data_IF_389206878678
#
_entry.id   IF_389206878678
#
_cell.length_a   1.000
_cell.length_b   1.000
_cell.length_c   1.000
_cell.angle_alpha   90.00
_cell.angle_beta   90.00
_cell.angle_gamma   90.00
#
_symmetry.space_group_name_H-M   'P 1'
#
loop_
_entity.id
_entity.type
_entity.pdbx_description
1 polymer ?
#
# COMPACT_ATOMS: atom_id res chain seq x y z
N UNK A 1 18.32 -15.88 -40.64
CA UNK A 1 18.69 -14.35 -40.16
C UNK A 1 17.31 -13.79 -39.18
N UNK A 2 16.69 -14.52 -38.34
CA UNK A 2 15.77 -13.73 -37.72
C UNK A 2 16.29 -12.69 -36.69
N UNK A 3 15.39 -11.51 -37.09
CA UNK A 3 16.06 -10.05 -36.26
C UNK A 3 15.57 -10.39 -34.85
N UNK A 4 15.60 -10.56 -33.86
CA UNK A 4 15.19 -10.35 -32.19
C UNK A 4 15.07 -9.10 -32.24
N UNK A 5 13.53 -8.62 -32.14
CA UNK A 5 13.07 -7.32 -31.71
C UNK A 5 13.15 -7.29 -30.50
N UNK A 6 13.89 -6.51 -29.53
CA UNK A 6 14.23 -6.60 -28.10
C UNK A 6 12.75 -5.98 -27.88
N UNK A 7 12.28 -6.60 -26.67
CA UNK A 7 11.29 -5.93 -25.87
C UNK A 7 10.85 -4.31 -25.61
N UNK A 8 10.60 -4.31 -26.75
CA UNK A 8 10.70 -2.59 -26.45
C UNK A 8 9.59 -1.81 -25.08
N UNK A 9 10.20 -0.80 -24.30
CA UNK A 9 9.72 -0.79 -23.19
C UNK A 9 8.50 -0.32 -22.89
N UNK A 10 7.89 -0.84 -21.56
CA UNK A 10 6.08 -0.62 -21.89
C UNK A 10 6.36 1.05 -21.27
N UNK A 11 5.04 1.59 -21.03
CA UNK A 11 4.79 2.98 -21.29
C UNK A 11 4.68 3.99 -19.73
N UNK A 12 5.59 2.85 -18.50
CA UNK A 12 5.40 2.80 -17.41
C UNK A 12 6.80 3.14 -17.37
N UNK A 13 8.09 2.31 -18.24
CA UNK A 13 9.62 2.57 -18.34
C UNK A 13 9.81 3.57 -19.11
N UNK A 14 9.01 4.15 -19.96
CA UNK A 14 9.14 5.05 -21.14
C UNK A 14 9.07 6.77 -20.04
N UNK A 15 7.94 6.59 -19.13
CA UNK A 15 7.51 8.04 -18.60
C UNK A 15 8.81 8.06 -17.43
N UNK A 16 9.12 6.89 -16.90
CA UNK A 16 9.97 6.36 -15.81
C UNK A 16 11.54 7.36 -16.26
N UNK A 17 11.74 6.77 -17.75
CA UNK A 17 12.99 7.45 -18.04
C UNK A 17 12.76 8.96 -18.83
N UNK A 18 11.49 9.23 -19.09
CA UNK A 18 11.59 10.59 -19.38
C UNK A 18 11.32 11.56 -18.07
N UNK A 19 11.02 11.10 -17.31
CA UNK A 19 11.33 11.57 -15.21
C UNK A 19 13.10 11.60 -15.22
N UNK A 20 13.04 10.46 -15.67
CA UNK A 20 15.01 10.19 -14.66
C UNK A 20 15.66 11.28 -15.21
N UNK A 21 15.89 11.29 -17.49
CA UNK A 21 16.50 12.23 -18.12
C UNK A 21 16.14 13.65 -17.66
N UNK A 22 14.90 14.08 -17.18
CA UNK A 22 14.45 15.12 -16.89
C UNK A 22 15.29 15.58 -15.43
N UNK A 23 15.06 15.10 -14.49
CA UNK A 23 15.94 15.42 -13.64
C UNK A 23 17.56 14.95 -13.35
N UNK A 24 18.52 14.46 -14.15
CA UNK A 24 19.37 14.50 -14.23
C UNK A 24 20.49 13.31 -13.93
N UNK A 25 19.01 12.01 -13.44
CA UNK A 25 19.91 10.69 -13.01
C UNK A 25 20.83 10.15 -14.19
N UNK A 26 21.37 9.52 -13.19
CA UNK A 26 22.82 8.48 -13.87
C UNK A 26 22.42 7.98 -14.22
N UNK A 27 23.02 6.83 -15.28
CA UNK A 27 22.59 5.87 -15.88
C UNK A 27 22.68 4.53 -15.00
N UNK A 28 23.29 4.84 -13.67
CA UNK A 28 23.42 3.66 -12.46
C UNK A 28 21.83 3.58 -11.87
N UNK A 29 21.31 4.39 -12.08
CA UNK A 29 19.88 4.90 -11.17
C UNK A 29 18.88 3.98 -12.06
N UNK A 30 19.25 4.23 -13.53
CA UNK A 30 18.38 3.11 -14.81
C UNK A 30 18.87 1.84 -14.92
N UNK A 31 19.94 1.62 -14.50
CA UNK A 31 20.14 0.15 -14.38
C UNK A 31 19.91 -0.78 -13.99
N UNK A 32 19.51 -0.10 -12.56
CA UNK A 32 18.62 -0.62 -11.24
C UNK A 32 17.06 -1.10 -11.19
N UNK A 33 16.85 -0.14 -12.07
CA UNK A 33 14.94 -0.47 -12.13
C UNK A 33 15.04 -1.68 -13.14
N UNK A 34 15.55 -2.38 -13.78
CA UNK A 34 16.05 -3.95 -14.14
C UNK A 34 16.28 -4.68 -13.21
N UNK A 35 17.08 -4.16 -12.10
CA UNK A 35 17.65 -5.41 -11.19
C UNK A 35 18.13 -4.92 -10.11
N UNK A 36 17.40 -3.79 -9.30
CA UNK A 36 17.83 -3.87 -7.93
C UNK A 36 18.15 -5.01 -6.95
N UNK A 37 19.17 -5.84 -6.96
CA UNK A 37 19.87 -5.85 -5.78
C UNK A 37 20.38 -4.96 -4.95
N UNK A 38 19.38 -4.03 -4.13
CA UNK A 38 20.06 -3.19 -3.16
C UNK A 38 21.10 -4.28 -2.46
N UNK A 39 21.98 -4.11 -2.91
CA UNK A 39 23.49 -5.05 -2.17
C UNK A 39 23.26 -4.55 -1.09
N UNK A 40 23.54 -4.72 0.19
CA UNK A 40 23.52 -4.13 1.66
C UNK A 40 24.91 -2.98 1.32
N UNK A 41 26.02 -3.29 0.51
CA UNK A 41 26.69 -2.30 0.66
C UNK A 41 25.82 -0.36 -0.15
N UNK A 42 24.46 -0.44 -0.74
CA UNK A 42 23.39 0.57 -1.10
C UNK A 42 23.09 1.17 0.32
N UNK A 43 23.13 0.47 0.95
CA UNK A 43 22.04 0.74 2.92
C UNK A 43 23.25 0.62 3.71
N UNK A 44 24.46 0.71 3.10
CA UNK A 44 26.05 0.70 3.59
C UNK A 44 26.15 2.61 3.41
N UNK A 45 25.21 3.29 3.33
CA UNK A 45 25.37 4.85 3.61
C UNK A 45 26.45 5.19 4.88
N UNK A 46 28.01 5.15 5.18
CA UNK A 46 28.33 5.21 6.30
C UNK A 46 27.68 6.48 7.09
N UNK A 47 27.67 5.83 8.53
CA UNK A 47 26.88 7.20 9.21
C UNK A 47 27.36 8.57 9.31
N UNK A 48 28.63 8.51 8.88
CA UNK A 48 29.36 9.63 8.33
C UNK A 48 28.56 10.41 7.48
N UNK A 49 28.02 9.80 6.25
CA UNK A 49 27.53 10.66 5.20
C UNK A 49 26.27 10.74 5.64
N UNK A 50 25.40 9.79 6.56
CA UNK A 50 24.17 10.11 6.81
C UNK A 50 24.25 12.01 7.50
N UNK A 51 25.37 11.72 8.55
CA UNK A 51 25.80 12.97 9.68
C UNK A 51 26.05 14.53 8.62
N UNK A 52 26.54 14.19 7.78
CA UNK A 52 27.02 15.12 6.76
C UNK A 52 25.83 15.20 6.24
N UNK A 53 24.79 14.66 5.53
CA UNK A 53 23.74 14.80 4.74
C UNK A 53 22.99 15.82 5.88
N UNK A 54 22.52 15.25 7.26
CA UNK A 54 21.73 16.03 8.10
C UNK A 54 22.09 16.98 8.74
N UNK A 55 23.55 17.69 8.47
CA UNK A 55 24.08 18.60 9.10
C UNK A 55 23.61 19.71 7.87
N UNK A 56 24.04 19.36 6.75
CA UNK A 56 23.89 20.41 5.55
C UNK A 56 22.55 20.80 5.19
N UNK A 57 21.47 19.98 5.70
CA UNK A 57 19.98 20.08 4.96
C UNK A 57 19.30 21.56 6.11
N UNK A 58 18.68 22.17 5.33
CA UNK A 58 17.76 23.30 5.64
C UNK A 58 16.52 22.82 6.37
N UNK A 59 16.14 21.49 5.75
CA UNK A 59 14.89 21.11 6.10
C UNK A 59 14.48 19.82 6.67
N UNK A 60 14.52 19.56 7.91
CA UNK A 60 14.53 17.91 8.29
C UNK A 60 13.11 17.44 8.12
N UNK A 61 13.01 16.02 7.97
CA UNK A 61 11.55 15.07 7.94
C UNK A 61 11.95 14.37 9.34
N UNK A 62 10.93 13.91 9.95
CA UNK A 62 10.73 12.76 10.47
C UNK A 62 9.80 11.72 10.08
N UNK A 63 10.17 10.96 9.16
CA UNK A 63 9.44 9.76 8.70
C UNK A 63 9.66 8.64 9.43
N UNK A 64 8.21 8.06 9.63
CA UNK A 64 8.23 6.75 10.83
C UNK A 64 7.52 6.21 9.85
N UNK A 65 7.51 4.66 9.83
CA UNK A 65 6.65 3.59 9.27
C UNK A 65 7.04 2.33 10.01
N UNK A 66 6.03 1.75 10.35
CA UNK A 66 5.89 0.22 11.11
C UNK A 66 6.82 -0.73 10.91
N UNK A 67 7.17 -0.38 9.01
CA UNK A 67 8.06 -1.39 8.51
C UNK A 67 9.18 -1.48 8.46
N UNK A 68 9.97 -2.75 8.54
CA UNK A 68 11.34 -3.45 8.64
C UNK A 68 12.23 -2.38 7.32
N UNK A 69 13.27 -1.71 7.04
CA UNK A 69 14.11 -1.85 6.27
C UNK A 69 14.55 -3.07 5.42
N UNK A 70 15.07 -2.43 4.49
CA UNK A 70 14.94 -4.02 3.52
C UNK A 70 13.72 -4.94 2.47
N UNK A 71 12.42 -4.20 3.52
CA UNK A 71 11.08 -5.09 2.81
C UNK A 71 10.95 -5.14 1.40
N UNK A 72 11.68 -3.92 0.61
CA UNK A 72 11.28 -3.76 -0.54
C UNK A 72 10.96 -4.24 -1.43
N UNK A 73 11.97 -5.67 -1.84
CA UNK A 73 12.03 -6.58 -2.69
C UNK A 73 10.70 -7.74 -2.57
N UNK A 74 10.41 -7.92 -1.65
CA UNK A 74 9.03 -8.91 -1.27
C UNK A 74 7.71 -8.43 -1.13
N UNK A 75 7.83 -6.99 -0.50
CA UNK A 75 7.17 -6.19 -0.03
C UNK A 75 7.59 -4.36 -0.36
N UNK A 76 7.10 -4.06 -1.15
CA UNK A 76 7.58 -2.80 -2.14
C UNK A 76 7.02 -1.42 -0.98
N UNK A 77 7.32 -1.20 0.03
CA UNK A 77 6.62 -0.27 1.31
C UNK A 77 8.70 0.81 0.59
N UNK A 78 8.02 1.80 0.20
CA UNK A 78 8.66 2.74 -0.28
C UNK A 78 9.70 3.68 0.47
N UNK A 79 10.07 3.60 1.49
CA UNK A 79 10.26 4.56 2.82
C UNK A 79 11.78 5.18 2.38
N UNK A 80 12.30 3.87 1.89
CA UNK A 80 13.92 4.59 1.77
C UNK A 80 14.02 4.70 0.08
N UNK A 81 13.04 4.69 -0.49
CA UNK A 81 13.34 5.12 -2.08
C UNK A 81 12.62 6.67 -2.38
N UNK A 82 11.66 6.84 -1.14
CA UNK A 82 11.20 7.98 -0.99
C UNK A 82 11.70 8.91 -0.38
N UNK A 83 12.89 8.40 0.51
CA UNK A 83 13.89 9.11 1.57
C UNK A 83 15.03 9.61 0.37
N UNK A 84 15.64 8.73 -0.48
CA UNK A 84 16.21 8.93 -1.73
C UNK A 84 15.70 9.68 -2.92
N UNK A 85 14.95 9.94 -3.30
CA UNK A 85 14.25 10.65 -4.21
C UNK A 85 13.90 11.78 -3.44
N UNK A 86 13.35 12.61 -2.62
CA UNK A 86 13.01 13.51 -1.63
C UNK A 86 14.74 14.36 -1.39
N UNK A 87 15.69 13.33 -0.89
CA UNK A 87 17.13 14.33 -0.84
C UNK A 87 17.52 14.55 -2.05
N UNK A 88 17.81 13.29 -2.77
CA UNK A 88 18.50 13.90 -4.72
C UNK A 88 18.01 15.14 -4.99
N UNK A 89 16.06 15.19 -4.90
CA UNK A 89 15.54 15.82 -5.83
C UNK A 89 15.52 17.65 -5.37
N UNK A 90 15.37 17.76 -3.94
CA UNK A 90 16.30 18.82 -3.08
C UNK A 90 17.39 18.93 -3.40
N UNK A 91 18.65 18.46 -3.82
CA UNK A 91 19.79 18.51 -3.72
C UNK A 91 20.37 18.63 -2.27
N UNK A 92 20.22 17.86 -1.61
CA UNK A 92 20.34 17.84 -0.37
C UNK A 92 19.71 19.26 0.60
N UNK A 93 19.36 19.98 0.47
CA UNK A 93 18.22 21.06 1.19
C UNK A 93 17.42 20.13 2.05
N UNK A 94 16.90 19.07 1.96
CA UNK A 94 15.96 17.88 2.60
C UNK A 94 16.61 16.85 3.36
N UNK A 95 16.40 17.06 4.12
CA UNK A 95 17.00 15.42 4.99
C UNK A 95 16.22 14.88 5.58
N UNK A 96 15.66 13.51 5.18
CA UNK A 96 14.74 12.30 5.82
C UNK A 96 15.47 11.94 6.36
N UNK A 97 15.19 11.68 7.78
CA UNK A 97 15.28 10.22 8.72
C UNK A 97 14.29 9.86 9.35
N UNK A 98 14.68 8.52 8.82
CA UNK A 98 13.68 7.08 8.86
C UNK A 98 13.86 6.78 10.48
N UNK A 99 12.40 6.24 10.60
CA UNK A 99 12.39 5.73 12.02
C UNK A 99 11.51 4.30 11.62
N UNK A 100 11.89 3.25 11.14
CA UNK A 100 11.40 2.25 10.87
C UNK A 100 11.18 1.10 11.90
N UNK A 101 10.11 0.13 11.35
CA UNK A 101 9.76 -0.99 12.86
C UNK A 101 8.75 -0.38 13.86
N UNK A 102 8.55 0.83 13.91
CA UNK A 102 7.23 0.95 14.91
C UNK A 102 8.39 2.16 16.12
N UNK A 103 9.20 2.10 15.60
CA UNK A 103 10.12 3.26 17.05
C UNK A 103 9.06 3.82 17.34
N UNK A 104 8.70 4.97 16.31
CA UNK A 104 7.62 6.01 16.85
C UNK A 104 6.26 6.18 16.74
N UNK A 105 6.10 4.72 16.78
CA UNK A 105 4.19 4.14 17.00
C UNK A 105 4.08 3.37 15.80
N UNK A 106 2.88 2.51 15.75
CA UNK A 106 2.86 1.57 15.10
C UNK A 106 0.59 1.87 14.52
N UNK A 107 0.15 1.29 13.87
CA UNK A 107 -0.75 1.74 13.19
C UNK A 107 -1.39 2.89 13.45
N UNK A 108 -2.67 3.22 14.13
CA UNK A 108 -3.23 4.56 14.33
C UNK A 108 -2.54 5.65 15.34
N UNK A 109 -1.60 4.93 16.27
CA UNK A 109 -0.97 5.98 17.38
C UNK A 109 -0.14 6.48 16.48
N UNK A 110 0.11 5.99 15.38
CA UNK A 110 1.26 6.79 14.52
C UNK A 110 0.14 7.60 13.28
N UNK A 111 -0.49 7.45 13.15
CA UNK A 111 -1.35 8.21 12.10
C UNK A 111 -1.87 9.33 13.09
N UNK A 112 -2.36 9.21 14.38
CA UNK A 112 -2.20 10.31 15.45
C UNK A 112 -1.07 11.21 15.27
N UNK A 113 -0.03 10.65 15.73
CA UNK A 113 0.95 11.52 15.91
C UNK A 113 1.29 12.54 14.33
N UNK A 114 1.12 11.77 13.34
CA UNK A 114 0.81 12.97 11.74
C UNK A 114 0.06 13.60 11.99
N UNK A 115 -0.97 13.49 12.18
CA UNK A 115 -2.00 14.37 12.66
C UNK A 115 -1.92 15.70 13.44
N UNK A 116 -1.27 14.93 14.57
CA UNK A 116 -0.83 15.99 15.72
C UNK A 116 0.70 16.92 15.87
N UNK A 117 1.28 16.31 14.54
CA UNK A 117 2.17 16.93 13.80
C UNK A 117 3.73 16.80 14.74
N UNK A 118 3.57 15.52 15.77
CA UNK A 118 4.66 15.24 16.28
C UNK A 118 5.36 14.28 15.72
N UNK A 119 5.40 13.69 14.44
CA UNK A 119 5.85 12.88 13.52
C UNK A 119 5.58 14.06 12.47
N UNK A 120 6.96 14.16 11.47
CA UNK A 120 6.26 15.20 10.00
C UNK A 120 5.64 14.21 9.53
N UNK A 121 5.69 13.06 8.63
CA UNK A 121 5.61 12.07 8.22
C UNK A 121 4.86 10.67 8.20
N UNK A 122 4.22 9.86 7.83
CA UNK A 122 4.19 8.25 8.06
C UNK A 122 3.55 7.98 6.73
N UNK A 123 4.41 6.75 7.08
CA UNK A 123 4.55 5.52 5.74
C UNK A 123 2.99 4.40 6.30
N UNK A 124 1.86 4.10 6.20
CA UNK A 124 0.97 3.03 6.80
C UNK A 124 0.07 2.45 5.92
N UNK A 125 -0.25 1.47 6.50
CA UNK A 125 -1.71 1.18 5.72
C UNK A 125 -2.57 1.63 5.63
N UNK A 126 -3.26 2.31 4.71
CA UNK A 126 -4.26 3.01 4.69
C UNK A 126 -5.71 2.68 5.65
N UNK A 127 -5.80 1.73 6.27
CA UNK A 127 -6.92 1.24 7.44
C UNK A 127 -6.50 1.88 8.45
N UNK A 128 -5.45 2.02 8.80
CA UNK A 128 -4.33 2.76 10.12
C UNK A 128 -5.45 4.15 9.81
N UNK A 129 -5.39 5.18 9.23
CA UNK A 129 -6.29 6.14 9.07
C UNK A 129 -7.70 6.28 9.52
N UNK A 130 -8.32 5.27 8.88
CA UNK A 130 -9.24 5.53 9.32
C UNK A 130 -10.48 6.21 9.88
N UNK A 131 -9.84 6.08 10.94
CA UNK A 131 -10.34 6.68 12.57
C UNK A 131 -10.03 8.40 13.04
N UNK A 132 -9.32 8.64 11.90
CA UNK A 132 -8.69 10.04 11.79
C UNK A 132 -8.79 10.63 10.46
N UNK A 133 -9.09 10.14 9.67
CA UNK A 133 -9.44 10.27 7.68
C UNK A 133 -10.25 9.44 7.18
N UNK A 134 -12.00 8.95 8.01
CA UNK A 134 -11.96 8.10 7.24
C UNK A 134 -12.23 7.95 6.08
N UNK A 135 -12.36 9.22 4.90
CA UNK A 135 -12.79 8.80 3.66
C UNK A 135 -12.15 8.10 2.88
N UNK A 136 -10.73 8.02 3.18
CA UNK A 136 -9.92 6.90 2.90
C UNK A 136 -10.28 5.52 3.11
N UNK A 137 -11.00 5.59 3.76
CA UNK A 137 -11.17 4.18 3.90
C UNK A 137 -12.53 3.23 3.38
N UNK A 138 -12.89 4.75 2.32
CA UNK A 138 -13.90 4.26 1.11
C UNK A 138 -13.33 3.03 0.20
N UNK A 139 -12.05 2.83 -0.02
CA UNK A 139 -11.28 2.11 -0.73
C UNK A 139 -11.85 0.52 -0.32
N UNK A 140 -12.08 0.24 1.10
CA UNK A 140 -12.09 -1.24 1.30
C UNK A 140 -14.08 -1.47 1.34
N UNK A 141 -14.48 -0.66 0.81
CA UNK A 141 -15.81 -1.48 0.26
C UNK A 141 -15.30 -2.29 -1.04
N UNK A 142 -15.92 -3.29 -1.16
CA UNK A 142 -15.64 -4.85 -1.67
C UNK A 142 -15.40 -4.49 -3.20
N UNK A 143 -14.51 -5.13 -3.90
CA UNK A 143 -15.18 -5.03 -5.57
C UNK A 143 -14.97 -4.00 -6.30
N UNK A 144 -15.12 -2.93 -6.14
CA UNK A 144 -15.13 -1.47 -7.02
C UNK A 144 -13.11 -1.16 -7.45
N UNK A 145 -12.84 -1.26 -6.70
CA UNK A 145 -11.11 -0.79 -6.55
C UNK A 145 -10.29 -1.83 -6.33
N UNK A 146 -10.70 -2.69 -5.84
CA UNK A 146 -9.53 -3.90 -5.43
C UNK A 146 -8.38 -4.31 -6.08
N UNK A 147 -8.29 -4.80 -7.87
CA UNK A 147 -7.40 -4.98 -8.68
C UNK A 147 -6.43 -3.55 -8.81
N UNK A 148 -5.01 -4.35 -8.74
CA UNK A 148 -4.08 -3.02 -8.34
C UNK A 148 -4.18 -1.99 -9.51
N UNK A 149 -4.35 -2.12 -11.40
CA UNK A 149 -4.95 -1.60 -12.02
C UNK A 149 -5.80 -0.44 -11.83
N UNK A 150 -7.04 -0.40 -11.14
CA UNK A 150 -7.79 0.26 -10.90
C UNK A 150 -7.76 1.01 -10.08
N UNK A 151 -7.15 0.34 -8.79
CA UNK A 151 -6.51 1.12 -7.65
C UNK A 151 -5.50 2.32 -8.05
N UNK A 152 -4.41 1.73 -8.94
CA UNK A 152 -3.95 3.01 -9.64
C UNK A 152 -4.04 4.28 -10.59
N UNK A 153 -5.37 3.16 -11.21
CA UNK A 153 -6.31 4.37 -11.97
C UNK A 153 -6.91 6.00 -10.97
N UNK A 154 -7.56 5.25 -9.70
CA UNK A 154 -8.55 5.57 -8.87
C UNK A 154 -7.41 6.83 -8.47
N UNK A 155 -6.31 6.52 -7.55
CA UNK A 155 -5.56 7.21 -6.63
C UNK A 155 -4.86 8.19 -7.47
N UNK A 156 -4.48 8.39 -8.92
CA UNK A 156 -3.83 8.83 -9.61
C UNK A 156 -4.76 9.64 -10.53
N UNK A 157 -6.26 9.65 -10.20
CA UNK A 157 -7.51 10.56 -10.82
C UNK A 157 -7.68 11.47 -9.99
N UNK A 158 -7.87 12.45 -10.98
CA UNK A 158 -8.79 13.92 -11.15
C UNK A 158 -9.40 13.95 -9.62
N UNK A 159 -10.88 12.77 -10.05
CA UNK A 159 -11.91 12.18 -8.77
C UNK A 159 -11.44 12.85 -7.62
N UNK A 160 -10.09 11.28 -7.51
CA UNK A 160 -10.09 11.18 -6.21
C UNK A 160 -8.91 12.34 -5.35
N UNK A 161 -8.04 13.26 -6.20
CA UNK A 161 -8.09 14.74 -6.19
C UNK A 161 -8.95 15.63 -5.45
N UNK A 162 -9.88 15.65 -6.72
CA UNK A 162 -10.82 16.44 -6.00
C UNK A 162 -12.06 16.55 -4.86
N UNK A 163 -11.96 15.29 -5.27
CA UNK A 163 -13.43 14.36 -3.96
C UNK A 163 -12.78 13.47 -2.58
N UNK A 164 -11.91 13.27 -2.44
CA UNK A 164 -10.83 12.59 -1.17
C UNK A 164 -9.80 13.42 -0.97
N UNK A 165 -8.77 14.21 -1.57
CA UNK A 165 -7.75 14.96 -0.86
C UNK A 165 -8.12 15.60 0.11
N UNK A 166 -8.98 16.74 -0.51
CA UNK A 166 -9.60 18.17 0.17
C UNK A 166 -10.60 16.99 1.89
N UNK A 167 -10.74 16.22 1.92
CA UNK A 167 -11.47 15.53 3.15
C UNK A 167 -10.33 15.10 4.06
N UNK A 168 -9.42 14.66 3.24
CA UNK A 168 -8.25 14.29 4.51
C UNK A 168 -7.12 15.33 4.95
N UNK A 169 -6.88 16.25 4.05
CA UNK A 169 -6.55 17.22 3.96
C UNK A 169 -7.15 18.44 5.42
N UNK A 170 -8.50 17.92 5.46
CA UNK A 170 -9.46 18.40 6.78
C UNK A 170 -8.81 18.23 7.93
N UNK A 171 -8.33 17.04 8.14
CA UNK A 171 -7.96 16.02 8.84
C UNK A 171 -5.89 16.57 9.62
N UNK A 172 -5.75 17.47 8.57
CA UNK A 172 -4.14 17.89 8.75
C UNK A 172 -3.71 16.65 8.47
N UNK A 173 -3.91 16.25 7.14
CA UNK A 173 -3.03 15.09 6.48
C UNK A 173 -2.36 16.02 5.34
N UNK A 174 -1.80 15.57 5.01
CA UNK A 174 -1.35 15.99 3.30
C UNK A 174 -0.65 14.54 2.92
N UNK A 175 -1.43 14.22 2.19
CA UNK A 175 -1.12 13.24 1.27
C UNK A 175 -0.23 13.36 0.51
N UNK A 176 0.92 12.20 0.39
CA UNK A 176 2.20 12.54 -0.34
C UNK A 176 1.88 11.96 -1.53
N UNK A 177 1.18 10.68 -1.36
CA UNK A 177 1.40 9.57 -2.58
C UNK A 177 0.50 8.57 -1.57
N UNK A 178 -0.37 7.67 -2.46
CA UNK A 178 -1.46 6.74 -2.26
C UNK A 178 -0.39 5.22 -3.70
N UNK A 179 -0.60 3.95 -2.56
CA UNK A 179 -0.39 2.95 -3.22
C UNK A 179 -0.57 1.62 -3.30
N UNK A 180 -0.45 0.53 -3.37
CA UNK A 180 -0.84 -0.59 -3.13
C UNK A 180 -0.06 -1.50 -3.44
N UNK A 181 0.49 -2.64 -2.66
CA UNK A 181 1.40 -3.93 -2.26
C UNK A 181 0.57 -5.21 -2.71
N UNK A 182 -0.35 -4.87 -3.52
CA UNK A 182 -1.14 -5.66 -4.28
C UNK A 182 -2.55 -6.25 -3.64
N UNK A 183 -4.07 -7.26 -3.99
CA UNK A 183 -5.00 -7.27 -3.85
C UNK A 183 -4.92 -7.68 -2.43
N UNK A 184 -5.84 -7.22 -1.38
CA UNK A 184 -5.73 -8.55 -0.02
C UNK A 184 -6.53 -9.81 -0.83
N UNK A 185 -6.09 -11.03 0.32
CA UNK A 185 -6.05 -12.26 0.03
C UNK A 185 -7.26 -12.62 1.07
N UNK A 186 -7.29 -14.00 1.17
CA UNK A 186 -7.85 -14.57 2.68
C UNK A 186 -6.80 -15.81 2.73
N UNK A 187 -6.03 -15.58 3.67
CA UNK A 187 -4.90 -16.81 4.54
C UNK A 187 -5.26 -16.97 5.24
N UNK A 188 -5.58 -18.56 5.62
CA UNK A 188 -6.03 -19.25 6.50
C UNK A 188 -4.05 -20.13 7.53
N UNK A 189 -4.15 -20.19 8.73
CA UNK A 189 -3.68 -20.75 9.55
C UNK A 189 -3.56 -22.11 9.34
N UNK A 190 -2.49 -22.72 9.88
CA UNK A 190 -1.95 -24.24 9.82
C UNK A 190 -2.92 -25.16 10.65
N UNK A 191 -3.35 -26.16 10.39
CA UNK A 191 -4.82 -26.89 11.07
C UNK A 191 -6.09 -25.77 11.08
N UNK A 192 -6.29 -25.16 10.26
CA UNK A 192 -7.21 -24.84 10.07
C UNK A 192 -8.54 -25.74 8.96
N UNK A 193 -7.57 -26.30 8.00
CA UNK A 193 -7.91 -27.74 7.70
C UNK A 193 -8.43 -27.69 6.46
N UNK A 194 -9.06 -26.70 5.99
CA UNK A 194 -10.06 -25.87 4.95
C UNK A 194 -9.44 -25.11 3.83
N UNK A 195 -9.66 -24.76 2.40
CA UNK A 195 -9.41 -23.41 1.60
C UNK A 195 -10.63 -22.85 1.69
N UNK A 196 -10.73 -21.43 1.64
CA UNK A 196 -12.04 -20.69 1.50
C UNK A 196 -12.30 -20.60 -0.16
N UNK A 197 -12.98 -20.46 -0.64
CA UNK A 197 -13.52 -20.67 -1.97
C UNK A 197 -14.31 -19.69 -1.82
N UNK A 198 -15.61 -19.68 -0.85
CA UNK A 198 -17.02 -18.66 -1.41
C UNK A 198 -16.62 -18.05 0.31
N UNK A 199 -17.84 -17.46 -0.07
CA UNK A 199 -18.37 -16.94 1.50
C UNK A 199 -18.62 -17.43 2.54
N UNK A 200 -19.61 -18.88 1.70
CA UNK A 200 -19.82 -19.83 2.62
C UNK A 200 -19.05 -20.72 3.49
N UNK A 201 -17.41 -20.49 2.94
CA UNK A 201 -16.56 -21.28 3.75
C UNK A 201 -16.09 -20.60 4.83
N UNK A 202 -16.81 -18.55 4.88
CA UNK A 202 -16.08 -18.14 6.01
C UNK A 202 -17.04 -17.83 7.23
N UNK A 203 -18.14 -19.26 6.70
CA UNK A 203 -18.90 -18.90 7.97
C UNK A 203 -18.59 -19.24 9.50
N UNK A 204 -18.48 -18.55 10.44
CA UNK A 204 -17.93 -18.47 11.93
C UNK A 204 -16.20 -18.61 11.87
N UNK A 205 -15.66 -18.59 11.12
CA UNK A 205 -14.27 -17.71 11.07
C UNK A 205 -13.86 -16.72 11.69
N UNK A 206 -12.82 -17.25 12.39
CA UNK A 206 -12.28 -15.54 12.92
C UNK A 206 -11.78 -15.22 12.21
N UNK A 207 -12.07 -13.78 11.62
CA UNK A 207 -11.34 -13.36 10.52
C UNK A 207 -10.37 -12.14 11.40
N UNK A 208 -8.76 -12.05 11.55
CA UNK A 208 -8.43 -11.35 11.76
C UNK A 208 -8.20 -9.84 10.92
N UNK A 209 -8.71 -8.79 11.17
CA UNK A 209 -8.36 -7.47 9.95
C UNK A 209 -7.97 -6.43 11.32
N UNK A 210 -6.77 -5.44 10.20
CA UNK A 210 -6.81 -3.88 10.78
C UNK A 210 -7.57 -3.30 11.49
N UNK A 211 -7.55 -2.18 11.69
CA UNK A 211 -8.99 -1.01 12.45
C UNK A 211 -9.21 -0.43 11.53
N UNK A 212 -10.19 -1.35 10.15
CA UNK A 212 -10.84 -0.86 9.21
C UNK A 212 -12.41 -1.33 9.71
N UNK A 213 -13.37 -0.23 9.87
CA UNK A 213 -14.99 -0.56 10.25
C UNK A 213 -15.59 -1.14 8.87
N UNK A 214 -14.90 -0.99 7.73
CA UNK A 214 -15.68 -0.88 6.01
C UNK A 214 -15.01 -2.54 6.18
N UNK A 215 -13.93 -2.81 6.42
CA UNK A 215 -13.14 -4.12 6.36
C UNK A 215 -14.03 -5.50 7.31
N UNK A 216 -14.45 -4.99 8.45
CA UNK A 216 -15.13 -5.45 9.69
C UNK A 216 -16.90 -5.77 9.13
N UNK A 217 -17.07 -4.85 8.36
CA UNK A 217 -18.32 -5.59 7.61
C UNK A 217 -18.20 -5.94 7.00
N UNK A 218 -17.06 -5.85 5.77
CA UNK A 218 -17.09 -6.79 4.69
C UNK A 218 -16.93 -8.08 5.27
N UNK A 219 -16.13 -8.62 6.49
CA UNK A 219 -16.42 -10.13 6.55
C UNK A 219 -17.82 -10.80 7.52
N UNK A 220 -18.25 -9.66 8.11
CA UNK A 220 -19.67 -9.61 9.02
C UNK A 220 -20.46 -10.42 7.31
N UNK A 221 -20.68 -9.80 6.09
CA UNK A 221 -21.46 -9.60 5.38
C UNK A 221 -21.01 -11.10 4.96
N UNK A 222 -20.16 -11.80 4.24
CA UNK A 222 -19.42 -12.94 4.23
C UNK A 222 -19.48 -14.35 5.11
N UNK A 223 -20.28 -13.89 6.70
CA UNK A 223 -20.44 -14.34 7.63
C UNK A 223 -19.00 -15.20 8.56
N UNK A 224 -18.08 -14.61 8.55
CA UNK A 224 -17.37 -14.64 9.15
C UNK A 224 -16.91 -13.87 10.63
N UNK A 225 -16.23 -13.69 11.68
CA UNK A 225 -16.57 -13.26 13.09
C UNK A 225 -14.94 -12.19 12.94
N UNK A 226 -14.89 -11.24 12.15
CA UNK A 226 -13.62 -10.33 12.34
C UNK A 226 -13.52 -9.87 13.88
N UNK A 227 -12.20 -9.82 13.87
CA UNK A 227 -11.46 -9.81 15.39
C UNK A 227 -10.17 -8.53 14.86
N UNK A 228 -10.49 -7.17 15.62
CA UNK A 228 -9.21 -6.73 15.06
C UNK A 228 -8.00 -7.01 15.83
N UNK A 229 -7.26 -7.18 15.66
CA UNK A 229 -5.53 -7.29 15.99
C UNK A 229 -4.37 -6.35 15.35
N UNK A 230 -3.68 -5.75 16.38
CA UNK A 230 -2.43 -5.27 16.26
C UNK A 230 -1.40 -5.70 15.17
N UNK A 231 -1.01 -5.28 14.01
CA UNK A 231 -0.09 -6.16 13.34
C UNK A 231 0.85 -6.75 13.74
N UNK A 232 1.62 -6.58 14.72
CA UNK A 232 2.97 -7.21 15.57
C UNK A 232 2.05 -8.08 16.23
N UNK A 233 1.08 -8.13 16.59
CA UNK A 233 0.65 -9.64 17.36
C UNK A 233 -0.05 -10.35 16.93
N UNK A 234 -0.11 -10.08 15.47
CA UNK A 234 -1.19 -11.03 14.48
C UNK A 234 -0.14 -12.51 14.24
N UNK A 235 1.20 -12.54 14.35
CA UNK A 235 1.37 -13.68 14.22
C UNK A 235 1.20 -14.61 15.66
N UNK A 236 0.80 -14.42 16.67
CA UNK A 236 0.63 -15.01 17.84
C UNK A 236 -0.81 -14.94 17.81
N UNK A 237 -1.45 -14.10 17.31
CA UNK A 237 -3.01 -14.46 17.52
C UNK A 237 -3.51 -15.87 16.90
N UNK A 238 -2.65 -15.66 15.34
CA UNK A 238 -2.99 -17.14 14.78
C UNK A 238 -2.01 -17.98 15.29
N UNK A 239 -1.30 -18.00 15.82
CA UNK A 239 -0.80 -19.41 16.61
C UNK A 239 -1.69 -20.01 17.82
N UNK A 240 -1.76 -18.60 18.71
CA UNK A 240 -2.84 -19.64 19.37
C UNK A 240 -4.75 -19.34 19.23
N UNK A 241 -4.99 -19.56 17.99
CA UNK A 241 -6.03 -19.49 17.56
C UNK A 241 -7.09 -18.58 18.10
N UNK A 242 -6.87 -17.61 18.22
CA UNK A 242 -7.44 -16.41 18.38
C UNK A 242 -7.83 -15.50 16.77
N UNK A 243 -7.16 -15.93 16.19
CA UNK A 243 -7.66 -15.96 14.98
C UNK A 243 -7.31 -16.83 14.03
N UNK A 244 -8.45 -17.44 13.07
CA UNK A 244 -8.25 -18.29 12.17
C UNK A 244 -7.40 -18.08 10.81
N UNK A 245 -7.84 -16.76 10.39
CA UNK A 245 -7.30 -16.41 9.09
C UNK A 245 -7.23 -14.61 9.42
N UNK A 246 -6.43 -13.87 7.78
CA UNK A 246 -6.17 -12.94 7.88
C UNK A 246 -6.32 -12.86 6.29
N UNK A 247 -6.07 -11.27 6.22
CA UNK A 247 -6.50 -10.48 4.70
C UNK A 247 -5.19 -9.76 4.12
N UNK A 248 -3.80 -9.90 4.80
CA UNK A 248 -2.99 -8.98 3.71
C UNK A 248 -3.09 -9.71 2.49
N UNK A 249 -2.43 -8.15 1.57
CA UNK A 249 -1.91 -9.01 0.34
C UNK A 249 -0.33 -9.98 0.85
N UNK A 250 0.13 -11.01 -0.23
CA UNK A 250 0.74 -12.33 -0.28
C UNK A 250 2.31 -12.04 0.39
N UNK A 251 2.62 -10.54 -0.63
CA UNK A 251 3.96 -10.31 -0.02
C UNK A 251 4.24 -9.46 1.46
N UNK A 252 2.70 -9.23 2.09
CA UNK A 252 2.88 -8.82 2.92
C UNK A 252 3.33 -9.83 4.46
N UNK A 253 2.47 -10.89 3.82
CA UNK A 253 2.82 -12.55 4.86
C UNK A 253 4.26 -12.93 4.45
N UNK A 254 4.40 -12.92 3.60
CA UNK A 254 6.12 -13.52 3.20
C UNK A 254 6.76 -12.58 3.88
N UNK A 255 6.60 -11.24 4.08
CA UNK A 255 8.00 -10.42 4.28
C UNK A 255 7.95 -10.12 5.86
N UNK A 256 6.73 -10.53 6.24
CA UNK A 256 6.42 -10.40 8.39
C UNK A 256 6.60 -11.47 8.40
N UNK A 257 6.89 -12.81 8.10
CA UNK A 257 7.24 -14.28 8.26
C UNK A 257 6.34 -14.94 8.42
N UNK A 258 5.13 -15.10 8.04
CA UNK A 258 4.09 -15.79 7.83
C UNK A 258 4.13 -16.82 7.18
N UNK A 259 5.24 -17.41 7.15
CA UNK A 259 5.47 -18.68 5.54
C UNK A 259 5.56 -19.79 6.47
N UNK A 260 5.87 -19.83 7.66
CA UNK A 260 5.57 -20.69 8.54
C UNK A 260 4.20 -21.52 9.47
N UNK A 261 3.51 -20.24 9.11
CA UNK A 261 1.97 -19.92 10.29
C UNK A 261 1.07 -20.65 9.42
N UNK A 262 0.74 -20.35 7.61
CA UNK A 262 0.07 -20.51 6.82
C UNK A 262 -0.24 -21.70 6.16
N UNK A 263 -1.29 -22.31 5.91
CA UNK A 263 -1.64 -23.47 4.83
C UNK A 263 -1.93 -23.78 3.98
N UNK A 264 -2.67 -22.14 3.71
CA UNK A 264 -3.18 -22.14 1.99
C UNK A 264 -3.94 -20.27 2.12
N UNK A 265 -3.94 -19.89 0.86
CA UNK A 265 -3.93 -18.45 0.94
C UNK A 265 -4.92 -18.23 -0.80
N UNK A 266 -5.95 -17.75 -0.31
CA UNK A 266 -7.05 -17.59 -1.35
C UNK A 266 -6.83 -15.88 -1.97
N UNK A 267 -7.04 -16.13 -3.52
CA UNK A 267 -6.80 -14.72 -4.18
C UNK A 267 -8.08 -14.17 -4.18
N UNK A 268 -8.59 -13.98 -3.67
CA UNK A 268 -10.21 -12.95 -3.79
C UNK A 268 -10.10 -12.35 -4.25
N UNK A 269 -9.24 -11.20 -4.33
CA UNK A 269 -9.07 -9.73 -4.93
C UNK A 269 -10.39 -8.55 -4.51
N UNK A 270 -10.21 -8.88 -3.66
CA UNK A 270 -11.45 -7.84 -2.80
C UNK A 270 -11.45 -6.18 -2.89
N UNK A 271 -10.42 -6.06 -2.38
CA UNK A 271 -10.01 -4.82 -1.86
C UNK A 271 -8.09 -4.83 -2.08
N UNK A 272 -8.08 -3.30 -2.61
CA UNK A 272 -6.43 -3.34 -2.42
C UNK A 272 -5.62 -3.38 -1.03
N UNK A 273 -4.49 -4.44 -0.75
CA UNK A 273 -3.97 -3.85 0.33
C UNK A 273 -3.07 -2.83 0.15
N UNK A 274 -3.97 -1.61 0.57
CA UNK A 274 -3.39 0.20 0.28
C UNK A 274 -2.55 0.78 1.35
N UNK A 275 -1.94 1.52 0.87
CA UNK A 275 -0.80 2.32 1.82
C UNK A 275 -0.76 3.77 1.41
N UNK A 276 -0.68 4.19 2.11
CA UNK A 276 -0.89 6.39 2.51
C UNK A 276 0.40 6.42 2.70
N UNK A 277 1.42 7.39 2.44
CA UNK A 277 2.59 8.14 2.80
C UNK A 277 2.08 9.59 2.89
N UNK A 278 2.32 10.04 3.85
CA UNK A 278 1.33 11.31 4.69
C UNK A 278 2.26 12.23 5.60
N UNK A 279 1.76 13.24 5.30
CA UNK A 279 2.70 14.50 6.10
C UNK A 279 1.35 15.07 7.10
N UNK A 280 2.08 15.57 7.89
CA UNK A 280 1.29 17.04 9.03
C UNK A 280 1.27 17.91 7.95
N UNK A 281 0.16 18.24 7.58
CA UNK A 281 -0.46 19.34 6.74
C UNK A 281 -0.25 20.81 6.85
N UNK A 282 -0.29 20.95 8.30
CA UNK A 282 0.68 22.18 9.40
C UNK A 282 2.08 22.39 8.63
N UNK A 283 3.08 21.08 9.09
CA UNK A 283 4.30 21.60 8.56
C UNK A 283 4.89 21.62 7.82
N UNK A 284 4.12 20.50 6.31
CA UNK A 284 4.11 20.74 5.51
C UNK A 284 3.86 22.42 4.23
N UNK A 285 3.00 22.93 5.30
CA UNK A 285 2.34 24.01 4.50
C UNK A 285 3.47 25.12 5.09
N UNK A 286 4.56 24.93 6.08
CA UNK A 286 5.39 25.90 6.25
C UNK A 286 6.58 25.32 6.16
N UNK A 287 6.56 24.63 4.96
CA UNK A 287 7.94 24.71 4.14
C UNK A 287 8.30 25.41 3.22
N UNK A 288 9.57 26.34 2.61
CA UNK A 288 9.33 26.85 1.51
C UNK A 288 8.86 26.37 0.07
N UNK A 289 8.08 26.72 -1.08
CA UNK A 289 7.27 26.20 -2.22
C UNK A 289 8.05 25.06 -2.93
N UNK A 290 9.26 26.03 -3.06
CA UNK A 290 10.34 24.97 -4.08
C UNK A 290 10.31 23.65 -3.35
N UNK A 291 11.20 23.96 -2.24
CA UNK A 291 11.08 22.32 -1.25
C UNK A 291 9.58 21.31 -1.53
N UNK A 292 8.32 22.41 -0.88
CA UNK A 292 7.17 21.24 -1.33
C UNK A 292 6.84 21.13 -2.67
N UNK A 293 7.05 21.86 -3.96
CA UNK A 293 7.16 20.69 -4.80
C UNK A 293 8.17 20.12 -5.19
N UNK A 294 9.56 20.10 -4.41
CA UNK A 294 10.49 18.99 -4.85
C UNK A 294 10.03 17.35 -3.72
N UNK A 295 9.35 17.73 -2.60
CA UNK A 295 8.55 17.04 -2.20
C UNK A 295 7.40 16.15 -2.82
N UNK A 296 6.13 16.88 -3.46
CA UNK A 296 5.61 16.22 -4.61
C UNK A 296 6.20 15.51 -5.83
N UNK A 297 7.02 16.04 -6.30
CA UNK A 297 8.08 15.34 -7.27
C UNK A 297 7.97 14.21 -6.72
N UNK A 298 9.53 14.14 -5.54
CA UNK A 298 9.55 12.66 -5.68
C UNK A 298 8.69 12.04 -4.81
N UNK A 299 7.59 12.43 -4.18
CA UNK A 299 5.95 11.51 -4.25
C UNK A 299 5.60 10.50 -5.83
N UNK A 300 5.51 11.45 -6.52
CA UNK A 300 4.98 11.03 -7.97
C UNK A 300 6.08 10.28 -8.43
N UNK A 301 7.39 10.07 -8.09
CA UNK A 301 8.17 9.38 -8.53
C UNK A 301 8.39 8.06 -7.54
N UNK A 302 8.05 8.17 -6.39
CA UNK A 302 8.23 7.04 -5.64
C UNK A 302 6.89 6.18 -5.61
N UNK A 303 5.76 6.72 -6.22
CA UNK A 303 4.37 6.36 -6.46
C UNK A 303 4.55 5.51 -7.85
N UNK A 304 5.58 6.27 -8.60
CA UNK A 304 5.40 5.20 -9.90
C UNK A 304 6.32 3.87 -10.15
N UNK A 305 7.51 4.14 -8.98
CA UNK A 305 7.96 3.21 -8.57
C UNK A 305 7.36 1.49 -7.84
N UNK A 306 6.48 2.71 -6.48
CA UNK A 306 5.74 1.64 -5.73
C UNK A 306 4.97 0.15 -6.95
N UNK A 307 4.40 0.83 -7.77
CA UNK A 307 3.15 0.27 -8.60
C UNK A 307 4.31 -0.74 -9.49
N UNK A 308 5.16 -0.23 -10.89
CA UNK A 308 6.39 -0.66 -11.28
C UNK A 308 6.89 -2.34 -10.71
N UNK A 309 6.25 -2.23 -9.08
CA UNK A 309 7.40 -3.42 -8.43
C UNK A 309 5.94 -4.68 -7.86
N UNK A 310 4.67 -4.43 -8.05
CA UNK A 310 3.92 -4.98 -7.45
C UNK A 310 4.14 -6.26 -7.81
N UNK A 311 3.88 -6.81 -9.11
CA UNK A 311 3.68 -7.90 -9.45
C UNK A 311 5.42 -9.05 -9.10
N UNK A 312 6.05 -8.44 -9.22
CA UNK A 312 7.34 -9.08 -8.50
C UNK A 312 7.56 -9.61 -7.29
N UNK A 313 7.39 -8.72 -6.56
CA UNK A 313 6.80 -9.19 -5.20
C UNK A 313 5.92 -9.92 -4.98
N UNK A 314 5.32 -9.75 -5.86
CA UNK A 314 4.22 -10.91 -5.80
C UNK A 314 4.84 -12.60 -5.71
N UNK A 315 5.09 -12.22 -7.01
CA UNK A 315 5.45 -13.64 -7.53
C UNK A 315 6.68 -14.61 -7.07
N UNK A 316 7.54 -13.62 -6.10
CA UNK A 316 8.63 -13.90 -5.39
C UNK A 316 7.96 -14.46 -3.90
N UNK A 317 7.25 -13.75 -4.01
CA UNK A 317 6.40 -14.31 -1.91
C UNK A 317 5.38 -15.63 -2.55
N UNK A 318 4.63 -15.67 -3.27
CA UNK A 318 4.26 -17.04 -3.91
C UNK A 318 4.96 -18.07 -4.36
N UNK A 319 6.60 -17.90 -4.91
CA UNK A 319 7.40 -19.19 -4.86
C UNK A 319 8.04 -19.71 -3.81
N UNK A 320 7.88 -18.53 -2.63
CA UNK A 320 8.59 -19.19 -1.54
C UNK A 320 7.82 -19.67 -0.36
N UNK A 321 6.28 -19.63 -0.82
CA UNK A 321 5.22 -19.74 -0.01
C UNK A 321 4.79 -21.43 -0.88
N UNK A 322 5.32 -21.28 -2.21
CA UNK A 322 4.88 -22.30 -2.85
C UNK A 322 6.13 -23.69 -2.21
N UNK A 323 7.26 -23.87 -2.00
CA UNK A 323 8.47 -24.31 -1.57
C UNK A 323 8.26 -24.91 0.28
N UNK A 324 7.31 -24.22 0.74
CA UNK A 324 7.10 -24.40 2.38
C UNK A 324 5.75 -25.37 2.04
N UNK A 325 5.40 -25.87 0.79
CA UNK A 325 3.77 -26.28 0.58
C UNK A 325 2.39 -25.70 0.72
N UNK A 326 2.73 -24.19 1.14
CA UNK A 326 1.39 -23.55 1.37
C UNK A 326 0.64 -23.68 -0.06
N UNK A 327 -0.86 -23.45 0.05
CA UNK A 327 -1.75 -23.98 -0.68
C UNK A 327 -2.06 -22.68 -1.75
N UNK A 328 -2.41 -22.74 -3.14
CA UNK A 328 -2.94 -21.33 -3.60
C UNK A 328 -4.32 -21.37 -4.07
N UNK A 329 -5.06 -20.95 -3.79
CA UNK A 329 -6.38 -20.91 -4.80
C UNK A 329 -6.82 -19.81 -5.36
N UNK A 330 -7.32 -19.28 -6.60
CA UNK A 330 -8.03 -18.56 -7.07
C UNK A 330 -9.61 -18.73 -7.20
N UNK A 331 -10.20 -18.13 -6.85
CA UNK A 331 -11.60 -18.34 -7.35
C UNK A 331 -11.76 -18.75 -8.40
N UNK A 332 -13.09 -19.32 -9.40
CA UNK A 332 -13.51 -19.77 -10.75
C UNK A 332 -14.54 -17.93 -10.33
N UNK A 333 -14.97 -18.04 -11.82
CA UNK A 333 -15.61 -16.93 -12.03
C UNK A 333 -17.11 -17.19 -10.99
N UNK A 334 -17.57 -18.14 -11.18
CA UNK A 334 -18.70 -17.94 -10.11
C UNK A 334 -18.46 -18.28 -8.77
N UNK A 335 -17.55 -18.44 -8.63
CA UNK A 335 -17.36 -18.44 -7.14
C UNK A 335 -16.67 -17.20 -6.80
N UNK A 336 -16.21 -16.20 -7.54
CA UNK A 336 -16.00 -14.51 -7.41
C UNK A 336 -17.45 -13.95 -7.83
N UNK A 337 -17.88 -14.42 -8.34
CA UNK A 337 -19.39 -14.13 -8.86
C UNK A 337 -19.90 -14.16 -7.20
N UNK A 338 -19.74 -15.04 -6.49
CA UNK A 338 -20.56 -15.33 -5.44
C UNK A 338 -20.21 -14.59 -4.08
N UNK A 339 -19.12 -14.32 -4.44
CA UNK A 339 -18.15 -13.01 -3.28
C UNK A 339 -18.84 -11.65 -3.40
N UNK A 340 -18.72 -11.77 -4.52
CA UNK A 340 -19.18 -9.93 -5.40
C UNK A 340 -21.02 -9.87 -4.57
N UNK A 341 -21.52 -10.94 -5.26
CA UNK A 341 -23.53 -10.74 -4.81
C UNK A 341 -23.33 -11.13 -3.17
N UNK A 342 -22.49 -11.62 -2.54
CA UNK A 342 -22.59 -11.41 -0.83
C UNK A 342 -21.98 -10.11 -0.28
N UNK A 343 -21.15 -9.63 -0.74
CA UNK A 343 -20.17 -8.64 0.01
C UNK A 343 -20.05 -7.25 -0.91
N UNK A 344 -20.42 -7.59 -2.22
CA UNK A 344 -19.81 -6.46 -3.24
C UNK A 344 -20.48 -4.86 -2.95
N UNK A 345 -19.76 -4.34 -3.50
CA UNK A 345 -20.00 -2.91 -3.68
C UNK A 345 -21.99 -2.29 -4.06
N UNK A 346 -22.40 -3.29 -5.03
CA UNK A 346 -23.46 -2.98 -5.19
C UNK A 346 -24.55 -3.29 -4.18
N UNK A 347 -24.20 -3.81 -3.51
CA UNK A 347 -25.21 -4.44 -2.05
C UNK A 347 -25.72 -2.48 -1.08
N UNK A 348 -26.96 -2.71 -0.92
CA UNK A 348 -27.17 -1.71 -0.57
C UNK A 348 -27.07 -1.12 1.16
N UNK A 349 -26.02 -2.00 1.31
CA UNK A 349 -25.51 -1.93 3.20
C UNK A 349 -24.33 -1.16 2.89
N UNK A 350 -24.35 -0.83 1.81
CA UNK A 350 -22.88 0.30 1.63
C UNK A 350 -23.46 2.07 1.37
N UNK A 351 -24.84 1.88 0.87
CA UNK A 351 -25.20 3.18 0.22
C UNK A 351 -24.74 3.96 1.44
N UNK A 352 -25.30 4.20 2.39
CA UNK A 352 -24.85 5.33 3.84
C UNK A 352 -23.43 5.52 4.03
N UNK A 353 -22.49 4.67 3.47
CA UNK A 353 -21.31 4.39 4.07
C UNK A 353 -20.80 4.91 3.21
N UNK A 354 -20.78 4.90 1.64
CA UNK A 354 -20.59 5.79 0.20
C UNK A 354 -21.14 7.15 0.39
N UNK A 355 -22.28 7.40 1.01
CA UNK A 355 -23.04 8.97 1.08
C UNK A 355 -21.95 9.58 2.26
N UNK A 356 -21.90 8.65 3.32
CA UNK A 356 -20.89 9.76 4.61
C UNK A 356 -19.32 9.63 3.67
N UNK A 357 -18.43 8.95 3.44
CA UNK A 357 -17.83 8.64 2.99
C UNK A 357 -16.92 9.81 1.70
N UNK A 358 -17.57 9.77 0.73
CA UNK A 358 -17.75 10.16 -0.75
C UNK A 358 -18.24 11.43 -0.39
N UNK A 359 -19.87 11.39 0.27
CA UNK A 359 -20.52 13.10 0.33
C UNK A 359 -21.70 12.61 -0.34
N UNK A 360 -21.62 11.61 -1.24
CA UNK A 360 -23.28 11.28 -2.01
C UNK A 360 -22.67 10.11 -2.72
N UNK A 361 -23.73 9.35 -3.46
CA UNK A 361 -23.71 8.11 -4.51
C UNK A 361 -23.15 8.56 -5.53
N UNK A 362 -23.62 9.70 -6.07
CA UNK A 362 -23.17 10.06 -6.86
C UNK A 362 -21.47 10.40 -7.32
N UNK A 363 -21.37 11.30 -6.02
CA UNK A 363 -19.96 11.49 -6.10
C UNK A 363 -19.15 9.80 -5.95
N UNK A 364 -19.38 8.58 -5.44
CA UNK A 364 -18.67 7.21 -5.43
C UNK A 364 -18.78 7.00 -6.90
N UNK A 365 -19.92 7.07 -7.49
CA UNK A 365 -20.27 6.63 -8.77
C UNK A 365 -18.81 7.16 -9.46
N UNK A 366 -18.49 8.39 -9.37
CA UNK A 366 -17.97 9.41 -10.07
C UNK A 366 -16.45 8.77 -9.77
N UNK A 367 -15.93 8.22 -8.34
CA UNK A 367 -14.71 7.48 -7.79
C UNK A 367 -14.53 6.37 -9.06
N UNK A 368 -15.49 5.30 -8.90
CA UNK A 368 -15.95 4.29 -9.48
C UNK A 368 -15.44 4.45 -11.18
N UNK A 369 -16.06 5.20 -11.52
CA UNK A 369 -15.91 5.24 -13.56
C UNK A 369 -14.36 6.04 -13.70
N UNK A 370 -13.89 6.50 -12.20
CA UNK A 370 -12.11 6.91 -12.19
C UNK A 370 -11.35 5.59 -12.17
N UNK A 371 -11.74 4.87 -11.34
CA UNK A 371 -10.84 3.51 -11.21
C UNK A 371 -11.36 2.58 -12.39
N UNK A 372 -12.01 2.72 -13.42
CA UNK A 372 -12.19 1.83 -14.27
C UNK A 372 -11.91 2.64 -16.08
N UNK A 373 -11.49 4.17 -15.50
CA UNK A 373 -10.63 5.21 -16.57
C UNK A 373 -9.55 4.94 -16.57
N UNK A 374 -8.59 3.90 -17.99
CA UNK A 374 -7.12 4.14 -17.90
C UNK A 374 -6.85 5.46 -17.45
N UNK A 375 -5.78 5.53 -15.92
CA UNK A 375 -4.71 6.27 -16.01
C UNK A 375 -3.76 6.96 -16.13
N UNK A 376 -2.82 7.69 -15.50
CA UNK A 376 -1.56 7.85 -15.73
C UNK A 376 -0.38 6.79 -15.31
N UNK A 377 -0.95 5.77 -14.66
CA UNK A 377 -0.14 4.75 -14.29
C UNK A 377 -0.30 3.48 -15.14
N UNK A 378 0.54 2.38 -15.55
CA UNK A 378 -0.01 1.16 -15.79
C UNK A 378 1.31 0.72 -14.74
N UNK A 379 0.03 -0.45 -14.08
CA UNK A 379 0.74 -1.74 -13.37
C UNK A 379 1.25 -2.83 -14.59
N UNK A 380 2.49 -3.35 -14.21
CA UNK A 380 2.40 -4.59 -14.99
C UNK A 380 1.82 -5.25 -14.72
N UNK A 381 1.58 -6.65 -15.53
CA UNK A 381 0.65 -7.56 -15.73
C UNK A 381 1.49 -8.70 -16.00
#
# INVERSE_FOLDING_TARGET
MTSRKSPLASPARRRFMDVSARYGFTTAVLAATGGYLWSDAAVAQTAADEDSRARNAQHRMILATEYKLGSFVSYPIMQEAFKENAQNLSKGALYVKLFPAGQLGVGGSLAQKVQGGTVNAGGLSLSNFSAYAPAVDLINIPYWCGENQRYANLVTSKAWADEITPKVNAKNYKPLFYYTVDPRTIAVRKGFGRIVRTPDDMKGVKMRIPPSKLLGRFYQLAGANPTIVAWGETPTALKQGVADALDPAIGALYTFGFIDILEAITTVESVPDAQMFACNLPWFNGLPKDVQRKFEEAAELTQAQSFAQIIKARDLSVQEFTKVGCKFYAPTADEKKRWVDACGEQRKEWDDIKKDLAGSLETFEKLKKAANTKGKLTVAS
#
